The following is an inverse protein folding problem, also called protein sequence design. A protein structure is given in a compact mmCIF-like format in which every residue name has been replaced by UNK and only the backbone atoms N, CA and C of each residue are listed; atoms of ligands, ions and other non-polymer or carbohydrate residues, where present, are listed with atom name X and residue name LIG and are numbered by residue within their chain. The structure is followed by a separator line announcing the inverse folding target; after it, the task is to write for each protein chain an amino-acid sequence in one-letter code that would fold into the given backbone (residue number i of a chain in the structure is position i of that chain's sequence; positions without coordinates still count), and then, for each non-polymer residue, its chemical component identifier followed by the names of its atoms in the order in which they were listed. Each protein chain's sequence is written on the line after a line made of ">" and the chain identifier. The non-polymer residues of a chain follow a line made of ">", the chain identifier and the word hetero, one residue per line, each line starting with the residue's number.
data_IF_056840207946
#
_entry.id   IF_056840207946
#
_cell.length_a   1.000
_cell.length_b   1.000
_cell.length_c   1.000
_cell.angle_alpha   90.00
_cell.angle_beta   90.00
_cell.angle_gamma   90.00
#
_symmetry.space_group_name_H-M   'P 1'
#
loop_
_entity.id
_entity.type
_entity.pdbx_description
1 polymer ?
#
# COMPACT_ATOMS: atom_id res chain seq x y z
N UNK A 1 7.92 -18.66 6.95
CA UNK A 1 7.05 -17.36 6.82
C UNK A 1 7.31 -16.46 5.82
N UNK A 2 8.83 -16.38 5.53
CA UNK A 2 9.18 -15.33 4.55
C UNK A 2 8.30 -15.02 3.42
N UNK A 3 7.40 -16.47 2.79
CA UNK A 3 6.86 -16.29 1.66
C UNK A 3 5.64 -15.18 1.44
N UNK A 4 4.83 -15.69 2.97
CA UNK A 4 3.39 -15.11 3.51
C UNK A 4 4.31 -13.62 3.30
N UNK A 5 5.25 -13.35 4.85
CA UNK A 5 5.78 -11.86 4.63
C UNK A 5 5.81 -11.25 2.94
N UNK A 6 6.35 -12.04 1.66
CA UNK A 6 6.42 -11.31 0.53
C UNK A 6 5.11 -11.49 0.02
N UNK A 7 4.22 -12.07 0.08
CA UNK A 7 2.64 -11.73 -0.65
C UNK A 7 1.87 -10.99 0.09
N UNK A 8 2.10 -10.71 1.25
CA UNK A 8 1.17 -10.04 2.46
C UNK A 8 2.08 -8.23 2.39
N UNK A 9 2.97 -8.22 1.85
CA UNK A 9 3.65 -7.10 1.17
C UNK A 9 3.63 -6.50 -0.23
N UNK A 10 3.20 -7.24 -1.09
CA UNK A 10 2.57 -7.05 -2.24
C UNK A 10 1.20 -7.13 -2.60
N UNK A 11 0.45 -7.47 -1.34
CA UNK A 11 -1.35 -7.50 -1.09
C UNK A 11 -1.13 -6.09 -0.76
N UNK A 12 -0.65 -5.42 0.27
CA UNK A 12 -0.74 -3.86 0.59
C UNK A 12 -0.50 -2.94 -0.93
N UNK A 13 0.76 -3.53 -1.66
CA UNK A 13 0.61 -2.46 -2.76
C UNK A 13 0.02 -2.80 -3.91
N UNK A 14 -0.50 -3.95 -4.18
CA UNK A 14 -1.93 -4.41 -4.97
C UNK A 14 -2.84 -3.84 -4.59
N UNK A 15 -3.57 -3.07 -3.18
CA UNK A 15 -4.41 -2.68 -2.27
C UNK A 15 -4.42 -1.27 -2.72
N UNK A 16 -3.63 -0.74 -2.52
CA UNK A 16 -3.23 0.23 -3.05
C UNK A 16 -2.93 1.08 -4.28
N UNK A 17 -2.87 0.54 -4.57
CA UNK A 17 -3.07 0.45 -6.49
C UNK A 17 -4.89 0.58 -6.72
N UNK A 18 -5.62 -0.35 -6.48
CA UNK A 18 -7.20 -0.84 -6.46
C UNK A 18 -7.60 0.66 -5.84
N UNK A 19 -7.21 1.18 -4.76
CA UNK A 19 -7.30 2.73 -4.26
C UNK A 19 -7.28 3.11 -4.63
N UNK A 20 -6.00 3.60 -6.08
CA UNK A 20 -6.07 4.41 -7.09
C UNK A 20 -6.42 4.84 -7.74
N UNK A 21 -7.17 3.40 -8.58
CA UNK A 21 -7.69 2.83 -9.32
C UNK A 21 -9.56 3.42 -9.25
N UNK A 22 -9.87 2.83 -7.69
CA UNK A 22 -11.34 3.05 -7.50
C UNK A 22 -11.79 4.59 -7.42
N UNK A 23 -10.51 5.44 -6.63
CA UNK A 23 -10.92 6.95 -6.23
C UNK A 23 -11.18 7.36 -8.12
N UNK A 24 -10.13 7.26 -9.08
CA UNK A 24 -10.21 7.64 -10.50
C UNK A 24 -11.61 7.29 -11.30
N UNK A 25 -11.98 6.27 -11.03
CA UNK A 25 -13.58 5.52 -11.57
C UNK A 25 -13.94 6.30 -11.01
N UNK A 26 -14.38 6.73 -9.61
CA UNK A 26 -15.31 7.34 -8.72
C UNK A 26 -15.63 9.24 -9.39
N UNK A 27 -14.20 9.25 -9.34
CA UNK A 27 -14.21 11.16 -9.92
C UNK A 27 -14.31 10.95 -11.68
N UNK A 28 -14.17 10.34 -12.76
CA UNK A 28 -14.68 9.80 -13.73
C UNK A 28 -15.95 9.73 -14.44
N UNK A 29 -16.73 9.19 -13.62
CA UNK A 29 -18.02 8.61 -13.57
C UNK A 29 -18.99 9.91 -13.01
N UNK A 30 -18.52 10.60 -11.83
CA UNK A 30 -19.23 11.82 -11.07
C UNK A 30 -18.67 12.77 -12.53
N UNK A 31 -17.67 12.93 -13.04
CA UNK A 31 -17.33 14.16 -14.25
C UNK A 31 -18.52 13.91 -15.73
N UNK A 32 -18.37 12.74 -15.76
CA UNK A 32 -19.75 12.41 -17.04
C UNK A 32 -20.91 12.63 -16.51
N UNK A 33 -20.36 12.17 -15.14
CA UNK A 33 -22.48 12.46 -14.85
C UNK A 33 -23.09 14.04 -14.65
N UNK A 34 -21.74 14.82 -14.38
CA UNK A 34 -21.79 16.16 -14.42
C UNK A 34 -22.14 16.57 -15.84
N UNK A 35 -21.59 16.39 -17.20
CA UNK A 35 -21.59 16.45 -17.97
C UNK A 35 -22.43 16.60 -18.94
N UNK A 36 -23.39 15.01 -18.48
CA UNK A 36 -24.78 14.99 -18.92
C UNK A 36 -26.01 15.70 -17.92
N UNK A 37 -25.85 17.01 -17.49
CA UNK A 37 -26.72 17.63 -16.51
C UNK A 37 -27.31 17.43 -15.35
N UNK A 38 -26.26 16.26 -14.55
CA UNK A 38 -26.19 15.99 -13.36
C UNK A 38 -25.72 16.44 -12.36
N UNK A 39 -26.32 16.52 -11.25
CA UNK A 39 -26.30 16.85 -10.09
C UNK A 39 -26.10 16.35 -8.77
N UNK A 40 -24.72 16.31 -8.04
CA UNK A 40 -24.97 15.79 -6.80
C UNK A 40 -24.73 16.55 -5.64
N UNK A 41 -25.41 16.48 -4.81
CA UNK A 41 -25.29 17.46 -3.47
C UNK A 41 -25.45 16.83 -1.99
N UNK A 42 -25.22 16.79 -0.55
CA UNK A 42 -25.75 16.30 0.28
C UNK A 42 -27.21 15.35 0.33
N UNK A 43 -27.98 15.40 -0.48
CA UNK A 43 -29.59 14.33 -0.56
C UNK A 43 -28.81 13.66 -1.43
N UNK A 44 -28.48 13.53 -2.38
CA UNK A 44 -28.11 12.59 -3.72
C UNK A 44 -28.31 11.46 -3.28
N UNK A 45 -28.43 10.46 -3.56
CA UNK A 45 -28.32 8.74 -3.48
C UNK A 45 -27.32 8.27 -4.02
N UNK A 46 -26.53 8.91 -4.26
CA UNK A 46 -25.09 8.32 -5.36
C UNK A 46 -25.23 9.02 -6.97
N UNK A 47 -24.81 8.53 -7.68
CA UNK A 47 -24.09 8.92 -9.41
C UNK A 47 -23.14 7.76 -9.78
N UNK A 48 -22.79 7.63 -11.02
CA UNK A 48 -22.58 6.17 -11.30
C UNK A 48 -21.25 6.72 -10.95
N UNK A 49 -20.81 5.49 -10.71
CA UNK A 49 -19.06 5.66 -9.96
C UNK A 49 -18.77 5.79 -8.81
N UNK A 50 -19.77 6.16 -7.78
CA UNK A 50 -20.10 5.94 -6.29
C UNK A 50 -19.46 5.02 -5.86
N UNK A 51 -19.10 3.63 -6.02
CA UNK A 51 -19.02 2.35 -5.66
C UNK A 51 -17.81 2.42 -5.44
N UNK A 52 -16.27 3.73 -6.26
CA UNK A 52 -15.19 3.53 -6.50
C UNK A 52 -14.84 4.84 -5.19
N UNK A 53 -15.95 5.62 -4.88
CA UNK A 53 -15.44 6.56 -3.63
C UNK A 53 -15.40 5.07 -2.17
N UNK A 54 -16.65 4.16 -2.37
CA UNK A 54 -16.90 3.66 -0.93
C UNK A 54 -15.31 2.37 -0.90
N UNK A 55 -15.33 1.82 -2.21
CA UNK A 55 -13.99 1.03 -2.29
C UNK A 55 -13.01 1.39 -1.83
N UNK A 56 -12.70 2.65 -2.33
CA UNK A 56 -11.44 3.46 -2.00
C UNK A 56 -11.41 4.00 -0.52
N UNK A 57 -12.93 4.49 0.42
CA UNK A 57 -12.69 4.73 1.89
C UNK A 57 -12.58 3.34 2.75
N UNK A 58 -13.59 2.27 2.35
CA UNK A 58 -13.62 0.76 3.00
C UNK A 58 -11.96 0.79 3.00
N UNK A 59 -11.38 0.05 1.90
CA UNK A 59 -10.37 -0.15 1.51
C UNK A 59 -8.92 0.37 1.83
N UNK A 60 -9.36 1.84 1.98
CA UNK A 60 -8.18 2.75 3.08
C UNK A 60 -8.19 2.33 4.02
N UNK A 61 -9.48 2.75 4.85
CA UNK A 61 -9.76 2.53 5.97
C UNK A 61 -9.12 1.76 7.24
N UNK A 62 -9.61 0.11 6.49
CA UNK A 62 -9.98 -0.84 7.11
C UNK A 62 -9.40 -2.05 6.78
N UNK A 63 -8.82 -2.47 5.35
CA UNK A 63 -9.04 -3.77 4.55
C UNK A 63 -7.16 -3.26 4.89
N UNK A 64 -6.89 -2.91 4.09
CA UNK A 64 -5.10 -1.99 4.10
C UNK A 64 -4.05 -1.97 5.32
N UNK A 65 -5.11 -1.62 6.45
CA UNK A 65 -4.36 -1.71 7.97
C UNK A 65 -4.62 -2.86 8.14
N UNK A 66 -5.78 -3.62 8.11
CA UNK A 66 -5.56 -5.18 8.78
C UNK A 66 -4.42 -5.83 8.18
N UNK A 67 -4.11 -5.98 6.69
CA UNK A 67 -3.30 -6.15 6.14
C UNK A 67 -1.51 -5.70 6.20
N UNK A 68 -1.72 -4.34 6.56
CA UNK A 68 -0.36 -4.11 7.22
C UNK A 68 -0.15 -4.78 8.59
N UNK A 69 -1.09 -4.91 9.60
CA UNK A 69 -0.64 -5.24 10.53
C UNK A 69 -0.89 -6.73 10.73
N UNK A 70 -1.41 -7.56 9.82
CA UNK A 70 -0.52 -9.21 9.51
C UNK A 70 0.33 -9.18 9.23
N UNK A 71 0.89 -8.32 8.10
CA UNK A 71 2.47 -8.29 7.67
C UNK A 71 3.27 -8.02 8.68
N UNK A 72 3.36 -7.34 9.94
CA UNK A 72 3.92 -6.99 11.11
C UNK A 72 4.26 -7.70 11.97
N UNK A 73 2.98 -8.43 12.42
CA UNK A 73 2.37 -9.78 13.13
C UNK A 73 3.50 -11.15 12.61
N UNK A 74 3.41 -11.13 11.17
CA UNK A 74 4.09 -11.91 9.94
C UNK A 74 6.05 -11.62 10.19
N UNK A 75 6.12 -10.77 10.31
CA UNK A 75 7.58 -10.32 10.19
C UNK A 75 7.98 -10.53 11.18
N UNK A 76 7.73 -11.06 12.74
CA UNK A 76 8.44 -11.36 14.02
C UNK A 76 8.88 -12.60 13.29
N UNK A 77 8.10 -13.78 12.52
CA UNK A 77 8.72 -15.04 12.31
C UNK A 77 8.92 -15.08 11.16
N UNK A 78 9.02 -14.15 10.26
CA UNK A 78 9.53 -14.34 8.76
C UNK A 78 11.23 -14.33 8.73
N UNK A 79 12.06 -14.16 9.83
CA UNK A 79 13.51 -14.06 9.44
C UNK A 79 13.87 -13.53 8.36
N UNK A 80 13.48 -12.31 8.08
CA UNK A 80 13.64 -11.62 7.11
C UNK A 80 14.90 -10.69 7.53
N UNK A 81 16.22 -10.61 7.08
CA UNK A 81 16.83 -9.33 7.59
C UNK A 81 16.33 -7.75 7.60
N UNK A 82 16.15 -7.46 8.27
CA UNK A 82 15.39 -6.21 8.82
C UNK A 82 14.26 -5.86 8.34
N UNK A 83 13.29 -7.06 8.20
CA UNK A 83 11.50 -7.62 7.92
C UNK A 83 10.84 -6.46 8.94
N UNK A 84 10.77 -6.93 10.15
CA UNK A 84 9.91 -6.11 11.08
C UNK A 84 10.47 -4.81 10.88
N UNK A 85 11.17 -4.12 10.81
CA UNK A 85 12.03 -2.19 10.15
C UNK A 85 10.99 -2.27 8.72
N UNK A 86 10.81 -2.87 8.14
CA UNK A 86 10.30 -2.74 7.00
C UNK A 86 8.53 -2.32 6.69
N UNK A 87 8.00 -3.79 7.99
CA UNK A 87 6.43 -3.97 8.13
C UNK A 87 6.07 -2.39 8.98
N UNK A 88 6.92 -2.31 10.04
CA UNK A 88 7.08 -0.86 11.10
C UNK A 88 6.64 0.27 10.07
N UNK A 89 7.70 -0.06 8.59
CA UNK A 89 7.39 1.63 8.24
C UNK A 89 6.46 1.57 7.21
N UNK A 90 5.95 0.08 6.60
CA UNK A 90 4.28 0.16 6.21
C UNK A 90 3.34 0.72 7.22
N UNK A 91 3.72 0.25 8.23
CA UNK A 91 2.16 0.31 8.68
C UNK A 91 2.29 1.51 9.63
N UNK A 92 3.54 2.36 9.65
CA UNK A 92 3.76 3.79 10.27
C UNK A 92 3.06 4.68 9.15
N UNK A 93 3.51 4.19 7.51
CA UNK A 93 2.99 4.85 6.55
C UNK A 93 1.91 4.77 6.05
N UNK A 94 1.04 3.52 6.55
CA UNK A 94 -0.51 3.63 6.53
C UNK A 94 -1.35 4.15 7.39
N UNK A 95 -0.80 4.34 8.78
CA UNK A 95 -1.51 5.27 9.55
C UNK A 95 -1.52 6.48 9.13
N UNK A 96 -0.52 7.11 8.79
CA UNK A 96 -0.54 8.41 8.33
C UNK A 96 -0.84 9.15 7.33
N UNK A 97 -1.37 7.70 6.38
CA UNK A 97 -2.20 7.98 5.39
C UNK A 97 -3.52 8.26 5.75
N UNK A 98 -4.34 7.53 6.34
CA UNK A 98 -5.53 7.33 7.24
C UNK A 98 -6.17 8.65 7.61
N UNK A 99 -4.94 8.62 8.17
CA UNK A 99 -4.97 10.35 9.39
C UNK A 99 -5.19 11.58 8.03
N UNK A 100 -4.32 11.23 7.61
CA UNK A 100 -4.49 12.63 6.07
C UNK A 100 -5.58 12.48 5.38
N UNK A 101 -6.53 11.22 5.11
CA UNK A 101 -7.49 10.73 4.49
C UNK A 101 -8.77 11.43 5.24
N UNK A 102 -8.70 11.36 6.66
CA UNK A 102 -9.75 11.90 7.39
C UNK A 102 -9.76 12.96 7.32
N UNK A 103 -8.13 13.67 7.66
CA UNK A 103 -8.50 15.17 7.63
C UNK A 103 -8.69 15.80 6.41
N UNK A 104 -8.25 15.17 5.09
CA UNK A 104 -8.56 15.96 3.71
C UNK A 104 -10.22 16.44 3.49
N UNK A 105 -11.05 15.66 4.15
CA UNK A 105 -12.64 16.67 4.18
C UNK A 105 -12.55 17.75 5.07
N UNK A 106 -11.87 18.17 6.01
CA UNK A 106 -11.55 19.59 6.59
C UNK A 106 -10.79 20.35 5.96
N UNK A 107 -9.88 19.97 5.39
CA UNK A 107 -8.46 20.58 4.59
C UNK A 107 -8.16 19.67 3.14
N UNK A 108 -9.00 20.22 2.08
CA UNK A 108 -8.66 19.72 1.27
C UNK A 108 -7.54 19.41 0.33
N UNK A 109 -7.14 20.40 0.86
CA UNK A 109 -5.36 20.35 0.35
C UNK A 109 -4.16 19.07 0.51
N UNK A 110 -4.92 18.84 2.14
CA UNK A 110 -4.06 17.50 2.71
C UNK A 110 -4.56 16.14 1.29
N UNK A 111 -5.41 16.42 0.86
CA UNK A 111 -5.94 15.66 -0.27
C UNK A 111 -4.64 15.32 -1.15
N UNK A 112 -3.98 16.12 -1.83
CA UNK A 112 -3.14 16.02 -2.77
C UNK A 112 -1.79 15.73 -2.29
N UNK A 113 -1.59 15.91 -0.28
CA UNK A 113 -0.33 15.36 0.64
C UNK A 113 -0.73 13.86 0.36
N UNK A 114 -2.14 13.53 0.94
CA UNK A 114 -2.62 12.18 1.01
C UNK A 114 -2.25 11.52 -0.51
N UNK A 115 -2.51 11.97 -1.66
CA UNK A 115 -1.92 11.25 -2.97
C UNK A 115 -0.74 10.83 -3.09
N UNK A 116 0.06 11.75 -2.69
CA UNK A 116 0.99 11.88 -3.09
C UNK A 116 2.11 10.48 -2.30
N UNK A 117 1.69 10.92 -0.48
CA UNK A 117 2.15 9.66 0.26
C UNK A 117 1.54 8.33 0.03
N UNK A 118 0.53 7.35 -0.62
CA UNK A 118 -0.13 6.54 -1.28
C UNK A 118 0.94 5.89 -2.34
N UNK A 119 1.81 6.97 -3.27
CA UNK A 119 2.63 6.45 -4.06
C UNK A 119 3.89 5.70 -3.04
N UNK A 120 4.04 6.59 -2.25
CA UNK A 120 5.53 6.25 -0.86
C UNK A 120 5.13 4.94 -0.61
N UNK A 121 3.71 4.85 0.76
CA UNK A 121 3.46 3.57 0.90
C UNK A 121 3.14 2.29 -0.46
N UNK A 122 3.10 2.62 -1.36
CA UNK A 122 3.45 1.81 -2.82
C UNK A 122 4.65 1.49 -2.83
N UNK A 123 5.71 2.46 -2.91
CA UNK A 123 6.94 1.97 -3.13
C UNK A 123 7.73 1.17 -2.16
N UNK A 124 7.13 1.57 -0.70
CA UNK A 124 7.91 0.85 0.64
C UNK A 124 7.17 -0.30 0.75
N UNK A 125 5.99 -0.72 0.31
CA UNK A 125 5.71 -1.68 0.53
C UNK A 125 6.38 -2.84 -1.05
N UNK A 126 6.42 -2.55 -1.73
CA UNK A 126 6.92 -3.22 -2.71
C UNK A 126 8.35 -3.06 -2.35
N UNK A 127 9.01 -2.27 -1.51
CA UNK A 127 10.83 -2.77 -1.37
C UNK A 127 10.69 -3.51 0.04
N UNK A 128 9.34 -3.48 0.52
CA UNK A 128 9.58 -4.71 1.38
C UNK A 128 9.63 -6.36 1.15
N UNK A 129 8.34 -6.36 0.00
CA UNK A 129 8.74 -7.47 -0.47
C UNK A 129 9.77 -8.12 -1.35
N UNK A 130 10.78 -7.15 -2.41
CA UNK A 130 11.61 -7.41 -2.71
C UNK A 130 12.97 -8.14 -1.86
N UNK A 131 12.67 -7.03 -0.40
CA UNK A 131 14.22 -7.74 0.49
C UNK A 131 14.46 -9.20 1.25
N UNK A 132 13.11 -9.92 0.82
CA UNK A 132 13.26 -11.77 1.02
C UNK A 132 14.32 -12.19 0.20
N UNK A 133 14.67 -11.75 -0.84
CA UNK A 133 15.56 -12.26 -1.92
C UNK A 133 16.97 -12.09 -1.74
N UNK A 134 17.55 -10.81 -1.31
CA UNK A 134 18.32 -10.49 -1.12
C UNK A 134 19.37 -11.31 -0.09
N UNK A 135 18.44 -12.11 0.72
CA UNK A 135 19.10 -12.60 2.04
C UNK A 135 20.05 -14.03 1.39
N UNK A 136 19.98 -14.19 0.10
CA UNK A 136 20.50 -15.74 -0.40
C UNK A 136 20.92 -15.89 -1.23
N UNK A 137 22.05 -14.76 -1.82
CA UNK A 137 23.18 -14.22 -2.46
C UNK A 137 24.60 -13.85 -2.04
N UNK A 138 24.75 -14.31 -0.71
CA UNK A 138 25.44 -13.34 -0.24
C UNK A 138 26.34 -14.89 0.55
N UNK A 139 26.16 -16.33 0.60
CA UNK A 139 26.61 -17.55 1.34
C UNK A 139 26.98 -18.75 0.36
N UNK A 140 26.69 -18.30 -1.46
CA UNK A 140 27.69 -18.59 -2.44
C UNK A 140 28.60 -18.38 -2.77
N UNK A 141 29.77 -18.11 -1.78
CA UNK A 141 31.09 -17.80 -2.29
C UNK A 141 31.98 -19.06 -1.58
N UNK A 142 31.94 -20.34 -2.58
CA UNK A 142 32.69 -21.00 -1.98
C UNK A 142 34.13 -20.72 -2.06
N UNK A 143 34.70 -21.13 -0.98
CA UNK A 143 35.85 -20.83 -0.66
C UNK A 143 36.69 -21.57 -1.32
N UNK A 144 37.49 -20.84 -2.27
CA UNK A 144 38.90 -21.06 -3.43
C UNK A 144 39.82 -21.14 -2.28
N UNK A 145 39.86 -22.73 -2.08
CA UNK A 145 41.13 -23.22 -1.21
C UNK A 145 42.39 -23.00 -2.40
N UNK A 146 43.08 -22.14 -2.15
CA UNK A 146 43.98 -22.03 -2.76
C UNK A 146 45.05 -23.08 -2.42
N UNK A 147 45.37 -24.03 -3.05
CA UNK A 147 46.30 -25.29 -2.90
C UNK A 147 47.23 -24.22 -3.59
N UNK A 148 48.98 -24.25 -2.29
CA UNK A 148 49.89 -24.54 -2.02
C UNK A 148 50.47 -25.18 -3.38
N UNK A 149 51.18 -24.60 -4.43
CA UNK A 149 52.09 -25.19 -5.00
C UNK A 149 53.74 -25.36 -4.66
N UNK A 150 53.75 -26.89 -3.98
CA UNK A 150 55.48 -27.23 -4.15
C UNK A 150 56.28 -26.88 -5.11
#
# INVERSE_FOLDING_TARGET
>A
MKNVYRVLAYAVAALVAVQAASIAYALFGLAKYIDGGGAVDKNSDGFPGVGGLMAHGVGGQLVIPVVALALLVVSFFAHVPGGVRWALIVLGTVVVQVALGIFSHSLPALGAVHGALALVLFGVAVTAAMRVGSATSVVDEPARVATPVA
#
